data_IF_950936222179
#
_entry.id   IF_950936222179
#
_cell.length_a   1.000
_cell.length_b   1.000
_cell.length_c   1.000
_cell.angle_alpha   90.00
_cell.angle_beta   90.00
_cell.angle_gamma   90.00
#
_symmetry.space_group_name_H-M   'P 1'
#
loop_
_entity.id
_entity.type
_entity.pdbx_description
1 polymer ?
#
# COMPACT_ATOMS: atom_id res chain seq x y z
N UNK A 1 13.65 42.08 29.29
CA UNK A 1 12.45 41.18 29.24
C UNK A 1 11.75 40.64 27.76
N UNK A 2 12.26 39.47 27.28
CA UNK A 2 11.78 39.17 26.02
C UNK A 2 10.59 39.58 25.92
N UNK A 3 9.80 39.28 24.95
CA UNK A 3 8.89 39.72 24.39
C UNK A 3 8.25 37.95 24.32
N UNK A 4 6.85 37.71 25.21
CA UNK A 4 6.68 36.95 24.79
C UNK A 4 6.17 35.74 23.57
N UNK A 5 5.83 36.91 22.38
CA UNK A 5 5.96 36.49 21.08
C UNK A 5 7.08 36.10 20.13
N UNK A 6 8.55 36.63 20.75
CA UNK A 6 9.52 36.31 20.33
C UNK A 6 9.78 35.66 20.98
N UNK A 7 10.07 34.86 22.05
CA UNK A 7 10.39 33.51 22.82
C UNK A 7 9.34 32.67 22.04
N UNK A 8 7.71 33.18 21.74
CA UNK A 8 7.29 31.66 21.64
C UNK A 8 7.71 31.45 19.91
N UNK A 9 8.02 32.50 19.00
CA UNK A 9 8.18 32.16 17.82
C UNK A 9 9.71 31.63 17.22
N UNK A 10 10.40 31.71 18.53
CA UNK A 10 12.05 31.30 18.73
C UNK A 10 11.67 29.55 19.01
N UNK A 11 10.35 29.41 20.12
CA UNK A 11 10.20 27.83 20.33
C UNK A 11 9.49 27.34 19.36
N UNK A 12 8.69 27.80 18.34
CA UNK A 12 8.16 27.41 17.44
C UNK A 12 9.40 27.04 15.75
N UNK A 13 9.56 27.82 16.45
CA UNK A 13 11.31 27.57 15.64
C UNK A 13 11.95 26.60 15.50
N UNK A 14 12.01 26.57 16.27
CA UNK A 14 12.93 25.46 16.93
C UNK A 14 12.24 24.04 16.55
N UNK A 15 11.13 23.68 17.03
CA UNK A 15 10.79 22.49 16.84
C UNK A 15 10.04 22.41 15.16
N UNK A 16 9.65 23.42 14.53
CA UNK A 16 9.88 22.66 13.41
C UNK A 16 11.06 22.33 12.46
N UNK A 17 12.24 23.03 13.05
CA UNK A 17 13.93 22.66 12.15
C UNK A 17 13.94 21.43 12.82
N UNK A 18 13.83 20.83 14.26
CA UNK A 18 13.68 19.39 14.99
C UNK A 18 12.73 18.52 14.18
N UNK A 19 11.86 19.07 13.97
CA UNK A 19 10.79 18.16 13.00
C UNK A 19 11.06 18.11 11.86
N UNK A 20 11.71 18.85 10.55
CA UNK A 20 12.37 18.87 9.64
C UNK A 20 13.32 17.65 9.64
N UNK A 21 14.35 18.02 10.57
CA UNK A 21 15.93 17.01 10.62
C UNK A 21 15.44 15.85 10.89
N UNK A 22 13.91 15.18 11.86
CA UNK A 22 13.57 13.93 11.78
C UNK A 22 13.36 13.41 10.64
N UNK A 23 12.04 14.47 9.91
CA UNK A 23 11.81 13.73 8.60
C UNK A 23 13.16 13.96 7.56
N UNK A 24 13.93 14.20 7.66
CA UNK A 24 15.14 14.31 6.73
C UNK A 24 15.86 12.48 6.84
N UNK A 25 15.86 12.52 8.29
CA UNK A 25 16.53 10.99 8.58
C UNK A 25 15.90 10.15 8.34
N UNK A 26 14.06 9.52 8.48
CA UNK A 26 13.31 9.43 7.99
C UNK A 26 13.28 9.14 6.54
N UNK A 27 13.44 9.83 5.47
CA UNK A 27 13.14 9.75 4.24
C UNK A 27 14.47 9.12 3.54
N UNK A 28 16.18 9.08 4.82
CA UNK A 28 17.25 8.98 4.28
C UNK A 28 17.25 7.41 4.51
N UNK A 29 16.37 6.99 5.47
CA UNK A 29 16.47 5.81 6.29
C UNK A 29 16.63 4.52 4.88
N UNK A 30 17.13 3.44 5.43
CA UNK A 30 16.68 2.17 4.47
C UNK A 30 15.78 1.31 4.68
N UNK A 31 15.21 1.70 5.70
CA UNK A 31 14.28 0.48 6.40
C UNK A 31 12.51 1.09 5.86
N UNK A 32 12.15 0.57 5.78
CA UNK A 32 10.51 0.52 5.58
C UNK A 32 10.01 1.40 7.12
N UNK A 33 8.96 2.08 6.12
CA UNK A 33 8.06 2.97 7.37
C UNK A 33 6.40 2.07 7.90
N UNK A 34 6.17 1.86 9.07
CA UNK A 34 5.11 1.56 9.86
C UNK A 34 4.51 2.82 9.98
N UNK A 35 3.19 2.82 9.55
CA UNK A 35 2.16 4.39 10.12
C UNK A 35 1.69 3.68 11.23
N UNK A 36 2.24 4.70 12.35
CA UNK A 36 1.14 4.15 13.76
C UNK A 36 -0.20 6.07 13.65
N UNK A 37 -1.12 5.17 13.34
CA UNK A 37 -2.38 5.72 13.72
C UNK A 37 -2.43 5.91 15.17
N UNK A 38 -2.89 7.31 15.37
CA UNK A 38 -2.89 8.24 16.75
C UNK A 38 -4.20 7.06 17.21
N UNK A 39 -3.84 6.24 18.15
CA UNK A 39 -5.21 5.47 19.01
C UNK A 39 -5.46 6.35 20.12
N UNK A 40 -6.73 6.58 20.07
CA UNK A 40 -7.18 7.13 21.41
C UNK A 40 -7.22 6.92 22.29
N UNK A 41 -6.43 7.18 23.59
CA UNK A 41 -6.12 7.08 24.61
C UNK A 41 -7.62 7.24 25.50
N UNK A 42 -7.80 6.36 26.60
CA UNK A 42 -9.15 6.49 27.27
C UNK A 42 -9.47 7.71 27.68
N UNK A 43 -8.42 9.04 27.97
CA UNK A 43 -8.82 10.19 28.35
C UNK A 43 -8.32 11.03 27.55
N UNK A 44 -8.36 10.91 26.00
CA UNK A 44 -8.65 11.99 24.94
C UNK A 44 -10.37 12.46 24.23
N UNK A 45 -10.89 13.29 24.45
CA UNK A 45 -11.66 13.93 24.17
C UNK A 45 -11.83 14.45 22.29
N UNK A 46 -10.46 13.42 22.16
CA UNK A 46 -9.89 13.69 20.48
C UNK A 46 -10.56 12.84 19.75
N UNK A 47 -11.37 12.60 18.85
CA UNK A 47 -11.77 11.96 17.98
C UNK A 47 -10.80 11.64 16.87
N UNK A 48 -10.91 10.18 16.91
CA UNK A 48 -9.18 9.55 16.47
C UNK A 48 -9.93 9.53 15.10
N UNK A 49 -9.37 10.24 13.72
CA UNK A 49 -10.24 9.81 12.06
C UNK A 49 -10.23 8.76 11.53
N UNK A 50 -11.16 8.17 11.37
CA UNK A 50 -11.39 6.78 10.65
C UNK A 50 -9.92 6.16 9.75
N UNK A 51 -9.16 7.25 8.47
CA UNK A 51 -8.28 7.29 8.46
C UNK A 51 -7.15 7.08 8.68
N UNK A 52 -7.10 7.43 9.91
CA UNK A 52 -5.94 7.27 10.81
C UNK A 52 -6.14 5.88 11.49
N UNK A 53 -7.11 5.45 11.88
CA UNK A 53 -7.19 3.87 12.41
C UNK A 53 -7.08 3.29 11.32
N UNK A 54 -7.22 3.33 10.03
CA UNK A 54 -7.06 2.67 8.80
C UNK A 54 -5.50 1.96 8.66
N UNK A 55 -4.92 3.54 8.75
CA UNK A 55 -3.62 3.09 8.90
C UNK A 55 -2.74 2.76 9.81
N UNK A 56 -3.25 2.69 10.77
CA UNK A 56 -2.31 2.57 12.31
C UNK A 56 -2.18 0.54 11.76
N UNK A 57 -0.72 0.39 12.00
CA UNK A 57 0.22 -0.62 12.09
C UNK A 57 0.19 -1.02 10.29
N UNK A 58 0.23 -0.36 9.68
CA UNK A 58 0.16 -0.09 8.00
C UNK A 58 1.64 -0.31 7.37
N UNK A 59 2.22 -1.25 6.58
CA UNK A 59 3.72 -0.66 6.55
C UNK A 59 4.22 -0.72 5.45
N UNK A 60 4.84 0.46 4.74
CA UNK A 60 5.19 0.59 3.26
C UNK A 60 6.27 0.36 3.22
N UNK A 61 7.09 0.67 1.75
CA UNK A 61 8.41 0.69 1.46
C UNK A 61 8.71 2.27 1.79
N UNK A 62 9.95 2.39 2.20
CA UNK A 62 10.06 4.31 2.56
C UNK A 62 9.76 5.05 0.94
N UNK A 63 11.24 4.48 0.27
CA UNK A 63 10.36 5.33 -0.94
C UNK A 63 9.40 5.46 -1.84
N UNK A 64 7.88 4.67 -1.32
CA UNK A 64 7.22 4.51 -1.77
C UNK A 64 5.75 4.89 -0.86
N UNK A 65 5.86 5.79 0.21
CA UNK A 65 4.76 5.93 1.38
C UNK A 65 3.75 6.94 1.23
N UNK A 66 2.02 6.59 2.36
CA UNK A 66 1.63 7.86 1.79
C UNK A 66 2.38 8.91 2.43
N UNK A 67 1.92 10.36 1.94
CA UNK A 67 2.14 11.47 2.88
C UNK A 67 2.49 11.32 3.60
N UNK A 68 2.94 12.08 5.35
CA UNK A 68 3.00 12.53 6.44
C UNK A 68 1.63 13.26 7.07
N UNK A 69 1.27 13.84 6.29
CA UNK A 69 -0.20 14.67 6.91
C UNK A 69 -1.35 13.80 5.93
N UNK A 70 -1.83 13.60 6.58
CA UNK A 70 -3.16 12.88 5.92
C UNK A 70 -4.01 13.99 6.10
N UNK A 71 -4.61 14.72 6.98
CA UNK A 71 -5.15 15.89 6.98
C UNK A 71 -4.86 16.41 8.14
N UNK A 72 -5.27 18.23 8.10
CA UNK A 72 -5.25 18.74 9.32
C UNK A 72 -5.32 18.36 11.07
N UNK A 73 -4.14 18.66 11.68
CA UNK A 73 -4.36 17.99 12.94
C UNK A 73 -4.08 16.25 12.91
N UNK A 74 -3.67 15.60 11.37
CA UNK A 74 -3.10 14.45 11.63
C UNK A 74 -2.48 13.93 13.06
N UNK A 75 -2.38 12.81 13.87
CA UNK A 75 -1.93 12.54 14.94
C UNK A 75 -0.79 11.02 14.44
N UNK A 76 -1.06 10.64 12.90
CA UNK A 76 -0.02 9.80 12.50
C UNK A 76 1.43 9.47 12.85
N UNK A 77 2.09 8.89 13.33
CA UNK A 77 3.67 9.20 13.21
C UNK A 77 4.21 7.91 12.04
N UNK A 78 5.22 7.79 11.90
CA UNK A 78 6.01 7.06 11.14
C UNK A 78 7.10 6.68 11.72
N UNK A 79 7.80 5.25 11.58
CA UNK A 79 8.24 4.65 12.77
C UNK A 79 9.09 4.05 11.94
N UNK A 80 10.35 3.77 11.57
CA UNK A 80 11.07 2.91 11.08
C UNK A 80 10.97 1.15 11.06
N UNK A 81 11.14 0.31 10.47
CA UNK A 81 10.49 -0.98 10.61
C UNK A 81 11.51 -1.75 9.36
N UNK A 82 11.00 -3.28 9.82
CA UNK A 82 11.43 -3.82 8.49
C UNK A 82 10.21 -4.68 8.04
N UNK A 83 10.43 -4.74 6.82
CA UNK A 83 9.11 -5.71 5.85
C UNK A 83 9.87 -6.40 4.64
N UNK A 84 9.88 -7.54 5.33
CA UNK A 84 10.43 -8.83 4.87
C UNK A 84 9.31 -9.79 4.36
N UNK A 85 8.61 -9.85 5.13
CA UNK A 85 7.35 -10.41 4.10
C UNK A 85 6.45 -10.14 4.06
N UNK A 86 5.64 -10.76 3.25
CA UNK A 86 3.92 -9.76 2.75
C UNK A 86 2.75 -11.16 2.79
N UNK A 87 2.43 -11.04 4.06
CA UNK A 87 0.95 -11.85 4.39
C UNK A 87 0.35 -11.78 3.28
N UNK A 88 -0.25 -12.33 2.40
CA UNK A 88 -1.50 -12.41 1.22
C UNK A 88 -2.95 -12.88 2.08
N UNK A 89 -4.04 -11.98 1.68
CA UNK A 89 -5.04 -12.28 1.33
C UNK A 89 -5.73 -12.47 0.27
N UNK A 90 -5.54 -13.30 -0.17
CA UNK A 90 -5.86 -13.54 -2.19
C UNK A 90 -6.60 -14.77 -1.84
N UNK A 91 -8.04 -14.87 -1.62
CA UNK A 91 -8.25 -16.19 -1.62
C UNK A 91 -8.60 -16.97 -3.23
N UNK A 92 -8.35 -17.60 -3.58
CA UNK A 92 -8.29 -18.60 -5.01
C UNK A 92 -9.40 -18.57 -5.53
N UNK A 93 -11.09 -18.52 -4.53
CA UNK A 93 -11.99 -18.25 -5.30
C UNK A 93 -11.92 -16.92 -5.98
N UNK A 94 -11.25 -16.26 -5.74
CA UNK A 94 -11.42 -14.53 -6.71
C UNK A 94 -10.69 -14.90 -8.02
N UNK A 95 -9.70 -15.83 -8.48
CA UNK A 95 -9.06 -16.24 -9.53
C UNK A 95 -10.37 -16.89 -9.83
N UNK A 96 -10.82 -17.93 -9.43
CA UNK A 96 -12.17 -18.97 -9.98
C UNK A 96 -13.36 -18.19 -10.78
N UNK A 97 -13.73 -17.70 -9.66
CA UNK A 97 -15.33 -17.01 -9.78
C UNK A 97 -15.12 -15.93 -10.82
N UNK A 98 -14.04 -14.65 -10.48
CA UNK A 98 -14.26 -13.55 -11.01
C UNK A 98 -13.14 -13.72 -12.52
N UNK A 99 -12.14 -13.93 -12.46
CA UNK A 99 -11.17 -13.93 -14.01
C UNK A 99 -11.54 -15.30 -14.71
N UNK A 100 -12.28 -16.78 -14.27
CA UNK A 100 -12.54 -17.87 -15.06
C UNK A 100 -14.02 -17.42 -15.43
N UNK A 101 -14.81 -17.03 -14.60
CA UNK A 101 -15.86 -17.11 -14.83
C UNK A 101 -16.83 -15.57 -15.80
N UNK A 102 -15.95 -14.65 -14.57
CA UNK A 102 -16.70 -13.30 -15.16
C UNK A 102 -16.04 -12.37 -15.78
N UNK A 103 -14.57 -12.94 -16.23
CA UNK A 103 -13.56 -12.68 -17.05
C UNK A 103 -13.06 -13.14 -18.20
N UNK A 104 -13.81 -14.51 -18.49
CA UNK A 104 -13.50 -15.67 -19.25
C UNK A 104 -12.53 -14.77 -20.41
N UNK A 105 -13.23 -14.17 -21.31
CA UNK A 105 -12.86 -13.88 -22.66
C UNK A 105 -11.88 -13.02 -22.59
N UNK A 106 -11.48 -12.29 -21.36
CA UNK A 106 -10.33 -11.99 -21.24
C UNK A 106 -9.24 -12.92 -20.77
N UNK A 107 -9.52 -14.12 -19.85
CA UNK A 107 -8.45 -15.08 -19.82
C UNK A 107 -8.11 -16.39 -21.33
N UNK A 108 -9.27 -15.98 -22.01
CA UNK A 108 -8.76 -16.84 -23.46
C UNK A 108 -8.19 -15.90 -24.29
N UNK A 109 -8.50 -14.64 -24.30
CA UNK A 109 -7.77 -13.91 -25.46
C UNK A 109 -6.10 -13.61 -24.79
N UNK A 110 -5.17 -14.37 -23.46
CA UNK A 110 -4.33 -14.44 -23.18
C UNK A 110 -3.95 -16.11 -23.46
N UNK A 111 -5.06 -17.11 -24.02
CA UNK A 111 -4.64 -18.73 -24.14
C UNK A 111 -4.84 -18.98 -22.38
N UNK A 112 -5.27 -18.61 -21.75
CA UNK A 112 -5.57 -19.20 -20.66
C UNK A 112 -7.32 -20.11 -20.24
N UNK A 113 -7.11 -21.48 -19.94
CA UNK A 113 -8.67 -21.66 -19.23
C UNK A 113 -8.51 -21.95 -18.04
N UNK A 114 -9.75 -22.52 -17.83
CA UNK A 114 -9.78 -22.81 -16.23
C UNK A 114 -8.32 -23.40 -14.92
N UNK A 115 -8.28 -24.62 -16.13
CA UNK A 115 -7.39 -25.25 -15.58
C UNK A 115 -6.09 -25.00 -14.62
N UNK A 116 -5.93 -23.91 -15.76
CA UNK A 116 -4.83 -22.50 -15.20
C UNK A 116 -4.87 -21.89 -13.94
N UNK A 117 -6.10 -21.67 -13.51
CA UNK A 117 -6.52 -21.20 -12.38
C UNK A 117 -5.01 -21.16 -11.13
N UNK A 118 -4.64 -22.24 -10.66
CA UNK A 118 -3.49 -21.65 -9.50
C UNK A 118 -2.28 -21.12 -10.27
N UNK A 119 -1.99 -21.61 -11.53
CA UNK A 119 -0.64 -20.85 -12.29
C UNK A 119 -0.61 -18.89 -12.07
N UNK A 120 -2.42 -18.99 -12.69
CA UNK A 120 -2.38 -17.52 -12.19
C UNK A 120 -2.26 -17.05 -10.96
N UNK A 121 -3.18 -17.66 -10.25
CA UNK A 121 -3.41 -17.27 -8.60
C UNK A 121 -1.75 -17.11 -8.00
N UNK A 122 -0.71 -17.76 -8.60
CA UNK A 122 0.81 -17.87 -8.22
C UNK A 122 1.56 -16.90 -8.57
N UNK A 123 0.83 -16.74 -9.91
CA UNK A 123 1.80 -15.68 -10.95
C UNK A 123 1.38 -13.98 -10.30
N UNK A 124 -0.14 -13.96 -9.58
CA UNK A 124 -0.59 -12.76 -9.20
C UNK A 124 -0.02 -12.39 -7.90
N UNK A 125 0.26 -13.66 -7.13
CA UNK A 125 0.50 -13.66 -5.73
C UNK A 125 1.86 -13.68 -5.34
N UNK A 126 3.03 -13.47 -6.26
CA UNK A 126 4.09 -13.52 -6.24
C UNK A 126 4.43 -12.09 -7.20
N UNK A 127 3.47 -11.44 -7.95
CA UNK A 127 4.38 -10.03 -8.53
C UNK A 127 3.40 -8.94 -7.55
N UNK A 128 2.83 -9.62 -6.92
CA UNK A 128 2.71 -8.54 -5.44
C UNK A 128 3.35 -8.55 -4.53
N UNK A 129 3.28 -9.34 -3.83
CA UNK A 129 5.00 -9.63 -2.70
C UNK A 129 5.72 -8.77 -3.43
N UNK A 130 6.76 -9.45 -4.08
CA UNK A 130 7.95 -8.82 -5.20
C UNK A 130 7.84 -7.35 -5.55
N UNK A 131 6.98 -7.09 -5.94
CA UNK A 131 6.56 -5.59 -6.64
C UNK A 131 6.53 -4.46 -5.26
N UNK A 132 5.40 -5.37 -3.95
CA UNK A 132 5.63 -4.30 -3.14
C UNK A 132 6.65 -4.31 -2.12
N UNK A 133 7.42 -5.65 -2.07
CA UNK A 133 8.95 -5.29 -1.24
C UNK A 133 9.78 -3.98 -2.09
N UNK A 134 9.84 -4.17 -3.41
CA UNK A 134 9.95 -3.37 -4.28
C UNK A 134 10.37 -1.66 -3.73
N UNK A 135 8.42 -1.44 -3.27
CA UNK A 135 8.29 -0.32 -3.64
C UNK A 135 7.79 0.27 -5.02
N UNK A 136 7.51 -0.89 -6.30
CA UNK A 136 7.07 -1.10 -7.04
C UNK A 136 5.45 -0.82 -7.21
N UNK A 137 4.56 -0.25 -6.65
CA UNK A 137 3.11 0.36 -6.62
C UNK A 137 2.80 1.56 -6.76
N UNK A 138 1.36 1.15 -7.35
CA UNK A 138 0.81 3.08 -6.90
C UNK A 138 -0.06 3.20 -5.93
N UNK A 139 0.05 4.31 -4.47
CA UNK A 139 -0.69 4.51 -4.20
C UNK A 139 -1.81 5.16 -5.13
N UNK A 140 -2.85 4.81 -4.89
CA UNK A 140 -4.25 5.54 -4.89
C UNK A 140 -5.38 5.59 -3.94
N UNK A 141 -6.21 5.62 -3.60
CA UNK A 141 -7.44 6.26 -2.89
C UNK A 141 -7.01 5.69 -1.38
N UNK A 142 -6.70 6.80 -0.42
CA UNK A 142 -6.98 6.14 0.93
C UNK A 142 -8.15 6.57 1.54
N UNK A 143 -9.01 5.63 2.08
CA UNK A 143 -10.64 5.48 2.74
C UNK A 143 -10.62 5.04 3.88
N UNK A 144 -11.49 4.91 4.78
CA UNK A 144 -11.32 4.60 5.87
C UNK A 144 -11.23 2.23 5.79
N UNK A 145 -10.99 2.28 5.14
CA UNK A 145 -10.90 0.58 4.84
C UNK A 145 -9.36 0.37 4.81
N UNK A 146 -8.65 1.67 4.45
CA UNK A 146 -7.04 1.40 4.39
C UNK A 146 -6.88 2.79 3.04
N UNK A 147 -5.58 1.64 2.75
CA UNK A 147 -4.82 2.27 1.58
C UNK A 147 -4.61 1.39 0.36
N UNK A 148 -5.51 2.44 -0.63
CA UNK A 148 -5.55 1.17 -2.10
C UNK A 148 -4.21 1.47 -2.62
N UNK A 149 -4.19 0.29 -3.30
CA UNK A 149 -2.27 0.04 -3.71
C UNK A 149 -2.71 -0.82 -5.51
N UNK A 150 -2.30 -0.07 -6.52
CA UNK A 150 -1.97 -0.64 -7.88
C UNK A 150 -0.58 -1.36 -7.80
N UNK A 151 -0.73 -2.70 -8.60
CA UNK A 151 1.04 -3.48 -8.24
C UNK A 151 0.32 -4.32 -10.21
N UNK A 152 1.85 -3.93 -10.78
CA UNK A 152 1.59 -4.18 -12.16
C UNK A 152 1.94 -5.18 -12.07
N UNK A 153 1.53 -6.50 -12.66
CA UNK A 153 1.39 -7.81 -13.00
C UNK A 153 1.62 -8.02 -14.53
N UNK A 154 3.24 -9.02 -14.50
CA UNK A 154 3.06 -9.09 -16.07
C UNK A 154 2.96 -10.59 -16.48
N UNK A 155 2.23 -11.58 -17.25
CA UNK A 155 2.23 -13.06 -17.56
C UNK A 155 2.20 -13.04 -18.68
N UNK A 156 3.18 -14.26 -19.59
CA UNK A 156 3.26 -14.37 -20.58
C UNK A 156 2.00 -14.89 -21.14
N UNK A 157 1.61 -15.30 -22.45
CA UNK A 157 0.04 -15.90 -22.68
C UNK A 157 0.64 -17.25 -23.01
N UNK A 158 0.20 -18.22 -23.02
CA UNK A 158 -0.24 -19.19 -22.93
C UNK A 158 -1.22 -19.93 -24.42
N UNK A 159 -0.77 -21.02 -24.87
CA UNK A 159 -0.90 -21.67 -25.91
C UNK A 159 -0.53 -20.98 -27.41
N UNK A 160 -1.88 -20.75 -28.04
CA UNK A 160 -1.78 -19.94 -29.62
C UNK A 160 -1.28 -18.28 -29.10
N UNK A 161 -0.97 -17.71 -27.91
CA UNK A 161 -0.50 -16.75 -27.41
C UNK A 161 0.46 -16.72 -26.51
N UNK A 162 1.53 -18.13 -27.03
CA UNK A 162 2.81 -18.28 -26.29
C UNK A 162 3.82 -17.32 -26.89
N UNK A 163 4.27 -16.85 -25.60
CA UNK A 163 5.42 -15.29 -26.42
C UNK A 163 5.07 -13.77 -26.11
N UNK A 164 3.79 -14.13 -26.24
CA UNK A 164 3.25 -12.51 -26.03
C UNK A 164 3.45 -11.91 -24.48
N UNK A 165 3.86 -11.10 -24.31
CA UNK A 165 3.91 -10.38 -22.75
C UNK A 165 2.82 -9.57 -22.47
N UNK A 166 1.93 -10.15 -21.43
CA UNK A 166 0.54 -9.13 -20.94
C UNK A 166 0.98 -8.78 -20.03
N UNK A 167 0.59 -7.35 -19.92
CA UNK A 167 0.75 -6.30 -18.75
C UNK A 167 -0.25 -5.58 -18.20
N UNK A 168 -1.16 -6.10 -16.66
CA UNK A 168 -1.76 -5.78 -16.34
C UNK A 168 -1.66 -5.16 -14.85
N UNK A 169 -2.90 -4.24 -14.36
CA UNK A 169 -3.07 -3.95 -13.23
C UNK A 169 -4.04 -4.77 -12.28
N UNK A 170 -3.22 -5.65 -10.91
CA UNK A 170 -4.01 -5.43 -9.70
C UNK A 170 -4.22 -5.14 -8.66
N UNK A 171 -5.40 -4.92 -8.39
CA UNK A 171 -5.51 -3.75 -7.09
C UNK A 171 -5.59 -4.51 -5.90
N UNK A 172 -5.34 -4.04 -4.83
CA UNK A 172 -4.74 -4.39 -3.40
C UNK A 172 -5.44 -3.22 -2.51
N UNK A 173 -5.12 -3.71 -1.11
CA UNK A 173 -5.59 -2.54 0.12
C UNK A 173 -4.30 -2.90 1.24
N UNK A 174 -3.26 -2.57 1.18
CA UNK A 174 -2.45 -2.39 2.20
C UNK A 174 -2.85 -1.97 4.04
N UNK A 175 -2.84 -3.30 4.33
CA UNK A 175 -3.56 -3.67 6.16
C UNK A 175 -2.55 -3.61 6.79
N UNK A 176 -2.67 -3.71 7.81
CA UNK A 176 -1.73 -3.77 9.31
C UNK A 176 -0.98 -4.89 9.61
N UNK A 177 0.13 -4.73 9.67
CA UNK A 177 1.38 -5.95 9.54
C UNK A 177 1.81 -6.19 8.90
N UNK A 178 2.24 -4.86 7.36
CA UNK A 178 2.40 -5.58 5.88
C UNK A 178 1.41 -6.12 5.19
N UNK A 179 0.00 -6.40 5.69
CA UNK A 179 -1.00 -7.71 4.86
C UNK A 179 -1.43 -6.81 3.78
N UNK A 180 -1.34 -7.56 2.73
CA UNK A 180 -1.97 -7.06 1.30
C UNK A 180 -3.59 -8.18 1.38
N UNK A 181 -4.59 -6.99 0.99
CA UNK A 181 -5.71 -8.00 0.91
C UNK A 181 -6.21 -8.14 -1.23
N UNK A 182 -5.87 -8.95 -1.46
CA UNK A 182 -6.66 -8.39 -2.83
C UNK A 182 -8.05 -7.65 -3.17
N UNK A 183 -8.18 -6.50 -3.69
CA UNK A 183 -9.08 -6.05 -3.97
C UNK A 183 -9.85 -6.62 -5.43
N UNK A 184 -9.02 -6.95 -6.42
CA UNK A 184 -9.49 -7.36 -7.80
C UNK A 184 -7.92 -7.53 -8.52
N UNK A 185 -8.54 -9.26 -8.74
CA UNK A 185 -7.12 -9.58 -9.36
C UNK A 185 -6.43 -8.86 -11.24
N UNK A 186 -7.56 -8.48 -11.86
CA UNK A 186 -7.22 -7.45 -12.89
C UNK A 186 -7.99 -6.18 -12.88
N UNK A 187 -7.64 -5.60 -12.91
CA UNK A 187 -8.43 -3.98 -13.23
C UNK A 187 -8.43 -3.65 -14.54
N UNK A 188 -7.70 -3.68 -15.05
CA UNK A 188 -7.26 -3.11 -16.66
C UNK A 188 -5.70 -3.33 -17.17
N UNK A 189 -5.93 -3.36 -18.54
CA UNK A 189 -4.59 -3.61 -18.94
C UNK A 189 -3.71 -2.18 -18.56
N UNK A 190 -2.07 -2.33 -18.80
CA UNK A 190 -1.58 -1.60 -18.36
C UNK A 190 -0.89 -0.90 -20.37
N UNK A 191 -1.05 0.25 -20.05
CA UNK A 191 -0.96 1.28 -21.64
C UNK A 191 0.94 1.43 -21.62
#
# INVERSE_FOLDING_TARGET
>A
MANFDELFREKVTAFLKEGDGWRQRLNDSPLDIEVCGGTATADSTTHTCEICVALNRTIFKNNNKPGELQHPFCKCKQVPTELNEIPLDFPMKKIKDYLFVKKLDLMKSMGYIPEDAEEVYNTIAEYAKKEFLKGKYELNSLNKHGQRVSILVEMTGKRDKTGRLYRFISGWMAYPNGKLHNNTPFSRFAK
#
